data_IF_461248732221
#
_entry.id   IF_461248732221
#
_cell.length_a   1.000
_cell.length_b   1.000
_cell.length_c   1.000
_cell.angle_alpha   90.00
_cell.angle_beta   90.00
_cell.angle_gamma   90.00
#
_symmetry.space_group_name_H-M   'P 1'
#
loop_
_entity.id
_entity.type
_entity.pdbx_description
1 polymer ?
#
# COMPACT_ATOMS: atom_id res chain seq x y z
N UNK A 1 6.11 4.41 7.63
CA UNK A 1 5.60 3.23 8.28
C UNK A 1 5.94 2.12 8.00
N UNK A 2 5.89 1.34 8.31
CA UNK A 2 6.75 -0.80 8.38
C UNK A 2 5.46 -1.37 7.16
N UNK A 3 5.48 -2.21 6.31
CA UNK A 3 4.94 -2.99 5.32
C UNK A 3 5.26 -4.40 5.40
N UNK A 4 4.38 -5.60 5.47
CA UNK A 4 4.63 -6.49 5.30
C UNK A 4 3.78 -6.81 4.27
N UNK A 5 3.98 -7.89 2.85
CA UNK A 5 3.44 -8.32 2.45
C UNK A 5 3.58 -9.84 1.88
N UNK A 6 2.21 -10.63 2.22
CA UNK A 6 2.52 -11.93 1.53
C UNK A 6 1.61 -12.37 0.09
N UNK A 7 2.25 -12.75 -0.83
CA UNK A 7 1.89 -12.96 -2.31
C UNK A 7 1.22 -14.37 -2.10
N UNK A 8 1.49 -15.46 -1.44
CA UNK A 8 1.12 -16.50 -0.94
C UNK A 8 -0.23 -16.45 -0.56
N UNK A 9 -0.54 -15.69 0.22
CA UNK A 9 -1.45 -15.25 1.58
C UNK A 9 -2.57 -14.36 1.08
N UNK A 10 -1.94 -13.41 -0.62
CA UNK A 10 -2.67 -12.31 -0.39
C UNK A 10 -3.04 -11.53 0.90
N UNK A 11 -2.22 -11.14 1.40
CA UNK A 11 -2.30 -9.99 2.75
C UNK A 11 -1.55 -9.08 2.64
N UNK A 12 -1.69 -7.83 3.20
CA UNK A 12 -0.68 -6.78 3.41
C UNK A 12 -1.18 -6.05 5.24
N UNK A 13 0.12 -6.65 5.58
CA UNK A 13 0.35 -5.80 7.10
C UNK A 13 0.59 -4.19 6.57
N UNK A 14 0.44 -3.46 7.35
CA UNK A 14 0.95 -2.08 7.47
C UNK A 14 1.34 -1.31 9.09
N UNK A 15 1.69 -0.94 9.55
CA UNK A 15 1.47 0.00 10.48
C UNK A 15 2.54 1.45 10.49
N UNK A 16 2.19 2.32 11.42
CA UNK A 16 3.00 3.25 11.52
C UNK A 16 2.70 4.72 12.27
N UNK A 17 3.66 5.48 11.98
CA UNK A 17 2.78 6.70 12.26
C UNK A 17 2.22 7.89 11.71
N UNK A 18 0.88 7.98 11.81
CA UNK A 18 0.66 9.54 10.81
C UNK A 18 0.91 10.80 11.58
N UNK A 19 0.93 11.89 10.48
CA UNK A 19 1.36 13.12 10.94
C UNK A 19 0.28 14.11 10.33
N UNK A 20 -0.62 14.96 10.58
CA UNK A 20 -1.28 15.70 9.95
C UNK A 20 -1.99 17.06 10.90
N UNK A 21 -1.49 18.17 10.43
CA UNK A 21 -2.10 19.52 10.51
C UNK A 21 -1.48 19.34 12.88
N UNK A 22 0.10 19.48 12.71
CA UNK A 22 0.43 19.00 14.02
C UNK A 22 -0.05 18.09 15.02
N UNK A 23 -1.27 17.28 14.70
CA UNK A 23 -1.51 16.10 14.91
C UNK A 23 -0.82 14.80 14.35
N UNK A 24 -0.59 13.89 15.50
CA UNK A 24 0.42 12.72 15.49
C UNK A 24 -0.29 11.61 15.66
N UNK A 25 -0.82 10.25 15.51
CA UNK A 25 -1.43 9.28 15.74
C UNK A 25 -0.46 7.79 15.27
N UNK A 26 -0.68 6.76 15.72
CA UNK A 26 -0.34 5.16 15.36
C UNK A 26 -1.53 4.52 14.56
N UNK A 27 -1.21 3.99 13.61
CA UNK A 27 -2.21 3.09 12.56
C UNK A 27 -1.60 1.77 12.30
N UNK A 28 -2.51 0.96 12.62
CA UNK A 28 -2.52 -0.55 11.88
C UNK A 28 -3.60 -0.90 10.99
N UNK A 29 -2.82 -1.44 10.08
CA UNK A 29 -3.71 -1.63 8.99
C UNK A 29 -3.32 -3.07 8.67
N UNK A 30 -4.46 -4.04 8.27
CA UNK A 30 -4.62 -5.44 7.86
C UNK A 30 -5.02 -5.87 6.61
N UNK A 31 -5.02 -5.88 5.49
CA UNK A 31 -6.11 -6.05 4.19
C UNK A 31 -5.89 -8.00 4.21
N UNK A 32 -6.72 -8.23 4.02
CA UNK A 32 -7.34 -9.66 3.69
C UNK A 32 -7.50 -9.88 2.35
N UNK A 33 -6.87 -9.90 1.13
CA UNK A 33 -7.63 -9.81 -0.21
C UNK A 33 -8.43 -11.09 -0.62
N UNK A 34 -8.03 -12.62 0.10
CA UNK A 34 -8.65 -13.20 -0.15
C UNK A 34 -10.09 -13.42 0.41
N UNK A 35 -10.58 -12.58 1.74
CA UNK A 35 -12.18 -12.49 2.30
C UNK A 35 -12.37 -11.26 2.00
N UNK A 36 -11.57 -9.81 1.25
CA UNK A 36 -12.57 -9.26 0.98
C UNK A 36 -12.37 -8.21 1.77
N UNK A 37 -11.89 -8.36 3.00
CA UNK A 37 -11.80 -7.36 4.07
C UNK A 37 -10.64 -6.70 4.52
N UNK A 38 -10.83 -5.47 4.81
CA UNK A 38 -9.49 -4.62 5.85
C UNK A 38 -9.84 -4.21 7.23
N UNK A 39 -9.28 -4.09 7.92
CA UNK A 39 -8.86 -4.25 9.46
C UNK A 39 -8.13 -3.11 9.88
N UNK A 40 -8.44 -2.56 10.75
CA UNK A 40 -7.99 -1.06 10.95
C UNK A 40 -7.69 -0.52 12.11
N UNK A 41 -6.97 -0.19 13.27
CA UNK A 41 -6.99 0.06 14.33
C UNK A 41 -5.98 1.55 14.43
N UNK A 42 -6.71 2.46 14.72
CA UNK A 42 -6.03 3.51 14.92
C UNK A 42 -5.67 4.84 16.66
N UNK A 43 -4.43 4.90 16.80
CA UNK A 43 -4.20 5.19 18.25
C UNK A 43 -4.67 4.27 18.98
N UNK A 44 -4.38 2.84 18.95
CA UNK A 44 -4.91 1.70 20.26
C UNK A 44 -6.18 1.61 20.15
N UNK A 45 -7.16 1.92 19.36
CA UNK A 45 -8.33 2.60 19.05
C UNK A 45 -9.47 0.87 19.28
N UNK A 46 -10.49 0.82 19.08
CA UNK A 46 -11.72 -0.26 18.57
C UNK A 46 -11.01 -0.56 17.44
N UNK A 47 -11.25 -1.67 17.15
CA UNK A 47 -10.92 -2.37 15.45
C UNK A 47 -11.82 -1.92 14.56
N UNK A 48 -11.75 -1.38 13.37
CA UNK A 48 -12.70 -1.36 12.22
C UNK A 48 -12.47 -2.01 11.23
N UNK A 49 -13.68 -2.53 10.96
CA UNK A 49 -13.78 -3.78 9.51
C UNK A 49 -14.56 -3.05 8.76
N UNK A 50 -13.83 -2.76 7.56
CA UNK A 50 -14.51 -2.57 6.23
C UNK A 50 -13.97 -3.69 5.06
N UNK A 51 -15.18 -3.13 3.97
CA UNK A 51 -14.73 -4.18 2.86
C UNK A 51 -13.21 -3.49 1.82
N UNK A 52 -12.90 -4.39 1.13
CA UNK A 52 -12.20 -3.94 0.42
C UNK A 52 -12.16 -3.31 -0.98
N UNK A 53 -12.38 -2.68 -1.58
CA UNK A 53 -12.69 -1.75 -2.87
C UNK A 53 -11.48 -1.85 -4.07
N UNK A 54 -10.36 -2.14 -3.39
CA UNK A 54 -9.20 -2.45 -4.76
C UNK A 54 -8.82 -4.44 -5.16
N UNK A 55 -8.33 -3.80 -5.85
CA UNK A 55 -7.50 -5.24 -6.48
C UNK A 55 -6.60 -5.68 -6.27
N UNK A 56 -6.32 -6.70 -5.56
CA UNK A 56 -4.83 -7.58 -5.46
C UNK A 56 -3.97 -7.48 -6.35
N UNK A 57 -2.70 -6.27 -6.35
CA UNK A 57 -1.64 -6.26 -6.78
C UNK A 57 -0.71 -6.57 -6.59
N UNK A 58 -0.49 -8.13 -6.24
CA UNK A 58 0.53 -8.90 -5.93
C UNK A 58 2.06 -8.66 -6.48
N UNK A 59 1.68 -8.70 -7.74
CA UNK A 59 3.26 -8.54 -8.96
C UNK A 59 2.75 -6.55 -9.78
N UNK A 60 4.01 -6.86 -10.61
CA UNK A 60 3.56 -6.00 -12.07
C UNK A 60 2.62 -5.96 -13.13
N UNK A 61 1.51 -5.26 -13.44
CA UNK A 61 0.27 -5.52 -14.24
C UNK A 61 1.11 -5.78 -16.08
N UNK A 62 0.56 -7.28 -16.47
CA UNK A 62 1.01 -7.67 -17.50
C UNK A 62 0.88 -6.70 -18.65
N UNK A 63 0.03 -5.45 -18.47
CA UNK A 63 -0.53 -4.62 -19.17
C UNK A 63 0.49 -3.32 -19.01
N UNK A 64 1.73 -3.08 -17.86
CA UNK A 64 2.62 -2.06 -17.67
C UNK A 64 3.55 -1.87 -18.86
N UNK A 65 3.45 -0.57 -19.20
CA UNK A 65 4.67 -0.39 -20.07
C UNK A 65 6.29 -0.23 -19.76
N UNK A 66 7.00 -0.30 -20.35
CA UNK A 66 8.60 -0.10 -19.67
C UNK A 66 8.87 1.08 -20.15
N UNK A 67 9.30 2.04 -19.44
CA UNK A 67 9.35 3.59 -19.62
C UNK A 67 10.87 3.54 -19.95
N UNK A 68 11.69 2.60 -19.96
CA UNK A 68 13.15 3.00 -19.33
C UNK A 68 14.27 2.82 -18.48
N UNK A 69 15.04 2.29 -18.79
CA UNK A 69 16.17 1.94 -17.39
C UNK A 69 17.01 3.48 -17.28
N UNK A 70 17.38 3.35 -15.71
CA UNK A 70 18.53 4.91 -15.11
C UNK A 70 19.30 4.39 -14.18
N UNK A 71 20.04 5.15 -13.96
CA UNK A 71 21.02 4.35 -12.95
C UNK A 71 20.61 5.65 -11.82
N UNK A 72 20.83 5.32 -10.33
CA UNK A 72 20.01 5.67 -9.60
C UNK A 72 21.62 5.94 -8.48
N UNK A 73 21.85 7.19 -8.32
CA UNK A 73 22.88 7.13 -7.12
C UNK A 73 24.85 7.63 -7.90
N UNK A 74 25.51 7.48 -7.57
CA UNK A 74 26.96 7.90 -8.40
C UNK A 74 27.99 7.24 -8.02
N UNK A 75 29.05 6.92 -9.05
CA UNK A 75 29.87 6.02 -8.76
C UNK A 75 29.76 4.80 -8.50
N UNK A 76 30.56 4.43 -7.49
CA UNK A 76 30.40 2.89 -6.72
C UNK A 76 28.74 2.30 -6.03
N UNK A 77 28.59 3.63 -5.51
CA UNK A 77 27.38 4.00 -4.99
C UNK A 77 25.64 4.10 -6.06
N UNK A 78 25.74 3.22 -6.48
CA UNK A 78 25.12 3.34 -7.85
C UNK A 78 24.10 2.27 -7.98
N UNK A 79 23.03 1.95 -8.66
CA UNK A 79 21.92 1.02 -8.84
C UNK A 79 21.26 1.11 -9.87
N UNK A 80 21.17 0.29 -11.03
CA UNK A 80 20.41 0.03 -12.27
C UNK A 80 19.17 -0.17 -11.68
N UNK A 81 18.28 0.80 -12.20
CA UNK A 81 16.79 0.59 -12.26
C UNK A 81 15.70 0.66 -13.58
N UNK A 82 14.45 0.17 -13.37
CA UNK A 82 13.67 -0.01 -14.42
C UNK A 82 12.35 0.90 -13.99
N UNK A 83 12.09 1.64 -15.08
CA UNK A 83 10.55 2.33 -14.38
C UNK A 83 9.81 1.96 -15.93
N UNK A 84 7.99 1.81 -14.99
CA UNK A 84 7.24 1.43 -15.80
C UNK A 84 6.40 2.24 -15.60
N UNK A 85 5.35 2.56 -16.36
CA UNK A 85 4.00 2.76 -16.37
C UNK A 85 2.77 1.95 -16.41
N UNK A 86 1.83 2.39 -15.33
CA UNK A 86 0.61 1.71 -14.88
C UNK A 86 -0.39 2.50 -15.06
N UNK A 87 -1.02 2.11 -16.15
CA UNK A 87 -2.32 2.38 -16.21
C UNK A 87 -3.62 2.60 -15.81
N UNK A 88 -4.35 3.14 -14.69
CA UNK A 88 -5.64 2.79 -13.67
C UNK A 88 -6.35 3.32 -14.00
N UNK A 89 -7.20 2.02 -14.50
CA UNK A 89 -9.17 3.11 -14.97
C UNK A 89 -10.28 2.11 -13.91
N UNK A 90 -10.32 2.80 -12.80
CA UNK A 90 -11.36 2.24 -12.16
C UNK A 90 -12.59 3.40 -11.70
N UNK A 91 -13.69 2.89 -11.10
CA UNK A 91 -14.21 3.88 -10.31
C UNK A 91 -14.09 4.91 -9.76
N UNK A 92 -13.17 4.25 -8.81
CA UNK A 92 -11.99 4.86 -7.73
C UNK A 92 -11.25 5.76 -7.80
N UNK A 93 -10.44 4.96 -8.93
CA UNK A 93 -8.84 6.29 -9.47
C UNK A 93 -8.65 5.87 -10.90
N UNK A 94 -8.40 7.01 -11.10
CA UNK A 94 -8.70 7.14 -13.05
C UNK A 94 -6.79 8.22 -13.33
N UNK A 95 -5.82 7.49 -13.69
CA UNK A 95 -4.39 7.64 -13.40
C UNK A 95 -3.45 7.22 -13.83
N UNK A 96 -2.79 7.83 -14.20
CA UNK A 96 -0.77 6.91 -13.99
C UNK A 96 0.01 6.17 -13.14
N UNK A 97 0.26 5.27 -12.80
CA UNK A 97 1.34 4.85 -11.81
C UNK A 97 2.73 4.60 -12.61
N UNK A 98 3.40 5.65 -11.49
CA UNK A 98 5.00 4.76 -12.57
C UNK A 98 5.57 4.30 -11.40
N UNK A 99 5.94 3.03 -11.57
CA UNK A 99 7.05 2.35 -10.64
C UNK A 99 8.11 2.35 -11.31
N UNK A 100 9.39 2.39 -9.75
CA UNK A 100 10.54 2.33 -10.67
C UNK A 100 10.65 0.57 -9.16
N UNK A 101 11.72 -0.09 -10.01
CA UNK A 101 12.05 -1.19 -9.34
C UNK A 101 13.55 -1.50 -9.94
N UNK A 102 14.67 -2.01 -8.88
CA UNK A 102 15.78 -2.55 -9.17
C UNK A 102 15.85 -3.78 -10.41
N UNK A 103 16.86 -3.45 -11.25
CA UNK A 103 16.98 -3.97 -13.07
C UNK A 103 16.93 -5.34 -12.27
N UNK A 104 17.96 -5.78 -11.49
CA UNK A 104 18.38 -7.10 -11.56
C UNK A 104 17.02 -7.97 -11.15
N UNK A 105 16.87 -7.91 -9.70
CA UNK A 105 15.84 -8.68 -8.85
C UNK A 105 14.36 -7.87 -8.88
N UNK A 106 14.29 -6.98 -9.20
CA UNK A 106 12.56 -6.32 -9.80
C UNK A 106 12.03 -6.08 -8.01
N UNK A 107 12.95 -5.68 -7.06
CA UNK A 107 13.00 -4.98 -6.05
C UNK A 107 12.07 -3.38 -5.75
N UNK A 108 11.12 -3.52 -5.12
CA UNK A 108 10.39 -1.72 -5.56
C UNK A 108 11.35 -0.86 -4.57
N UNK A 109 11.63 -0.05 -5.68
CA UNK A 109 12.58 2.04 -4.84
C UNK A 109 11.19 3.00 -4.78
N UNK A 110 10.16 2.87 -5.20
CA UNK A 110 9.45 3.67 -5.13
C UNK A 110 8.04 3.66 -5.97
N UNK A 111 7.09 4.42 -6.01
CA UNK A 111 6.05 4.64 -7.16
C UNK A 111 5.71 5.86 -6.55
N UNK A 112 4.81 6.92 -7.90
CA UNK A 112 4.16 7.76 -7.37
C UNK A 112 3.03 7.25 -8.51
N UNK A 113 1.71 8.57 -8.20
CA UNK A 113 0.71 7.83 -8.44
C UNK A 113 -0.01 9.31 -9.45
N UNK A 114 -0.21 9.74 -10.51
CA UNK A 114 -0.59 10.83 -10.97
C UNK A 114 -2.15 10.80 -11.78
N UNK A 115 -3.31 11.54 -11.14
CA UNK A 115 -4.45 11.66 -11.49
C UNK A 115 -5.85 12.02 -10.95
N UNK A 116 -6.95 11.10 -10.64
CA UNK A 116 -8.02 12.02 -9.82
C UNK A 116 -8.60 10.45 -9.57
N UNK A 117 -9.11 10.89 -8.15
CA UNK A 117 -10.53 9.78 -7.55
C UNK A 117 -11.49 10.90 -7.23
N UNK A 118 -12.37 10.08 -8.01
CA UNK A 118 -14.01 11.01 -7.38
C UNK A 118 -14.00 12.62 -7.98
N UNK A 119 -13.15 12.52 -9.62
CA UNK A 119 -13.46 14.22 -9.56
C UNK A 119 -12.13 15.18 -9.34
N UNK A 120 -11.64 14.03 -8.26
CA UNK A 120 -10.45 15.36 -7.33
C UNK A 120 -9.27 14.73 -8.06
N UNK A 121 -8.41 15.69 -8.27
CA UNK A 121 -6.85 15.43 -8.79
C UNK A 121 -6.05 15.27 -7.95
N UNK A 122 -5.38 13.74 -7.88
CA UNK A 122 -4.62 13.50 -7.42
C UNK A 122 -3.20 13.35 -7.65
N UNK A 123 -2.05 13.36 -6.48
CA UNK A 123 -0.90 13.11 -6.48
C UNK A 123 -0.26 12.69 -5.52
N UNK A 124 0.52 11.32 -5.13
CA UNK A 124 1.07 10.39 -4.67
C UNK A 124 2.39 10.11 -4.65
N UNK A 125 3.14 9.79 -3.88
CA UNK A 125 4.06 9.17 -4.22
C UNK A 125 5.01 8.18 -2.81
N UNK A 126 5.50 6.88 -3.24
CA UNK A 126 5.77 6.35 -1.85
C UNK A 126 7.26 5.84 -2.35
N UNK A 127 8.22 6.05 -1.51
CA UNK A 127 10.01 5.27 -1.26
C UNK A 127 9.85 4.14 -0.81
N UNK A 128 10.26 2.69 -0.93
CA UNK A 128 10.30 1.75 -0.41
C UNK A 128 11.97 1.75 0.12
N UNK A 129 12.14 1.18 1.52
CA UNK A 129 13.90 1.46 2.27
C UNK A 129 13.38 -0.04 2.92
N UNK A 130 14.61 -0.44 3.08
CA UNK A 130 15.11 -1.62 3.85
C UNK A 130 14.29 -2.89 3.80
N UNK A 131 14.18 -3.13 2.41
CA UNK A 131 13.34 -4.26 1.90
C UNK A 131 14.20 -5.34 2.32
N UNK A 132 13.67 -6.74 2.45
CA UNK A 132 13.94 -8.10 2.61
C UNK A 132 13.07 -8.61 2.35
N UNK A 133 13.58 -9.92 1.70
CA UNK A 133 12.50 -11.02 1.07
C UNK A 133 12.47 -11.90 2.59
N UNK A 134 10.76 -12.20 1.96
CA UNK A 134 9.97 -13.14 3.38
C UNK A 134 9.43 -12.54 4.47
N UNK A 135 8.90 -13.62 5.23
CA UNK A 135 8.43 -12.81 6.36
C UNK A 135 8.66 -13.86 7.77
N UNK A 136 9.67 -13.07 8.38
CA UNK A 136 10.48 -13.32 9.97
C UNK A 136 9.35 -13.86 10.57
N UNK A 137 7.97 -13.17 10.95
CA UNK A 137 7.45 -13.39 12.00
C UNK A 137 6.20 -13.38 11.25
N UNK A 138 5.54 -14.55 10.96
CA UNK A 138 4.10 -14.21 10.27
C UNK A 138 2.83 -13.59 11.54
N UNK A 139 3.09 -13.40 12.74
CA UNK A 139 2.34 -12.76 13.75
C UNK A 139 1.57 -11.39 13.20
N UNK A 140 2.25 -10.46 12.12
CA UNK A 140 2.48 -9.52 11.54
C UNK A 140 0.73 -9.33 11.02
N UNK A 141 0.26 -10.63 10.41
CA UNK A 141 -1.18 -10.63 9.75
C UNK A 141 -2.33 -11.44 11.18
N UNK A 142 -1.49 -11.23 12.15
CA UNK A 142 -2.27 -11.80 13.10
C UNK A 142 -3.23 -10.69 13.55
N UNK A 143 -4.55 -10.65 13.95
CA UNK A 143 -5.80 -9.41 14.47
C UNK A 143 -5.63 -9.62 16.07
N UNK A 144 -6.07 -9.18 16.83
CA UNK A 144 -6.19 -8.97 18.34
C UNK A 144 -7.67 -9.72 18.09
N UNK A 145 -8.17 -10.62 19.06
CA UNK A 145 -9.36 -11.22 19.29
C UNK A 145 -10.46 -10.10 18.85
N UNK A 146 -10.28 -8.68 19.52
CA UNK A 146 -11.16 -8.12 19.05
C UNK A 146 -11.67 -7.37 17.55
N UNK A 147 -10.69 -7.73 17.52
CA UNK A 147 -11.11 -7.40 15.87
C UNK A 147 -11.98 -8.79 15.21
N UNK A 148 -11.70 -9.40 15.22
CA UNK A 148 -12.85 -11.08 15.17
C UNK A 148 -14.28 -10.47 15.53
N UNK A 149 -14.42 -9.84 16.58
CA UNK A 149 -15.72 -9.43 16.43
C UNK A 149 -16.43 -7.99 16.16
N UNK A 150 -15.67 -7.17 15.33
CA UNK A 150 -15.34 -5.94 14.75
C UNK A 150 -16.66 -6.01 13.81
N UNK A 151 -18.00 -5.52 14.30
CA UNK A 151 -18.87 -5.22 12.92
C UNK A 151 -18.20 -4.69 11.99
N UNK A 152 -18.78 -4.80 10.79
CA UNK A 152 -18.47 -3.94 8.97
C UNK A 152 -18.68 -2.20 10.05
N UNK A 153 -17.80 -1.49 9.77
CA UNK A 153 -17.96 0.28 9.50
C UNK A 153 -19.21 0.75 8.78
N UNK A 154 -20.48 1.02 9.27
CA UNK A 154 -21.15 1.91 8.79
C UNK A 154 -20.90 2.97 7.98
N UNK A 155 -21.77 3.73 7.20
CA UNK A 155 -20.92 4.46 5.65
C UNK A 155 -20.49 6.36 7.28
N UNK A 156 -20.92 6.44 7.83
CA UNK A 156 -20.86 7.47 8.82
C UNK A 156 -19.28 7.18 9.55
N UNK A 157 -19.19 5.95 9.67
CA UNK A 157 -17.42 5.50 10.43
C UNK A 157 -16.14 5.72 9.46
N UNK A 158 -16.45 5.63 8.18
CA UNK A 158 -15.69 5.27 7.26
C UNK A 158 -14.25 6.96 6.84
N UNK A 159 -15.52 7.92 7.27
CA UNK A 159 -15.23 9.15 7.11
C UNK A 159 -14.54 9.40 8.04
N UNK A 160 -13.97 9.00 9.67
CA UNK A 160 -13.39 8.83 10.72
C UNK A 160 -12.26 7.79 10.50
N UNK A 161 -12.42 7.20 9.91
CA UNK A 161 -11.08 5.82 9.07
C UNK A 161 -10.31 6.64 8.61
N UNK A 162 -9.07 6.64 8.74
CA UNK A 162 -8.31 7.16 7.64
C UNK A 162 -8.34 6.15 6.53
N UNK A 163 -8.48 6.40 5.50
CA UNK A 163 -8.40 5.85 4.08
C UNK A 163 -6.88 5.42 3.76
N UNK A 164 -6.12 4.63 4.44
CA UNK A 164 -5.20 4.79 4.30
C UNK A 164 -5.20 3.05 2.99
N UNK A 165 -4.68 3.83 2.15
CA UNK A 165 -4.62 3.24 0.34
C UNK A 165 -3.38 2.46 0.28
N UNK A 166 -2.73 1.28 0.51
CA UNK A 166 -1.15 1.16 0.68
C UNK A 166 -1.21 0.74 -0.68
N UNK A 167 -1.81 0.56 -1.97
CA UNK A 167 -1.67 0.35 -3.50
C UNK A 167 -2.59 1.22 -4.19
#
# INVERSE_FOLDING_TARGET
MKLSMDTNLKKVAASGQWYYDQQQGTFQVLQDFKAGVQYQITNGGPCVKSKLTQLWMGCMPKTSKFMGSAVVGLGDDSIKVNNWAIFMNSSSVMGTSYAQVTAKDCVPIGSSLQGSAKGVGMMSAQGVTNVSAGIKDPSVFSLPASCQKAKEADEKDKDSSMDIRLF
#
